data_IF_109719746441
#
_entry.id   IF_109719746441
#
_cell.length_a   1.000
_cell.length_b   1.000
_cell.length_c   1.000
_cell.angle_alpha   90.00
_cell.angle_beta   90.00
_cell.angle_gamma   90.00
#
_symmetry.space_group_name_H-M   'P 1'
#
loop_
_entity.id
_entity.type
_entity.pdbx_description
1 polymer ?
#
# COMPACT_ATOMS: atom_id res chain seq x y z
N UNK A 1 18.29 -20.32 -24.75
CA UNK A 1 18.70 -21.14 -23.37
C UNK A 1 18.52 -20.05 -22.20
N UNK A 2 18.28 -18.81 -22.03
CA UNK A 2 17.89 -17.74 -20.97
C UNK A 2 16.65 -17.96 -21.05
N UNK A 3 15.29 -18.55 -21.32
CA UNK A 3 13.87 -18.61 -21.79
C UNK A 3 13.40 -19.55 -20.35
N UNK A 4 14.41 -20.74 -20.16
CA UNK A 4 14.10 -21.31 -19.64
C UNK A 4 14.84 -20.86 -17.72
N UNK A 5 15.38 -20.51 -17.46
CA UNK A 5 15.79 -19.62 -16.19
C UNK A 5 15.32 -18.55 -15.66
N UNK A 6 14.61 -17.77 -16.51
CA UNK A 6 13.47 -16.97 -16.00
C UNK A 6 12.11 -17.51 -15.69
N UNK A 7 11.98 -18.69 -16.19
CA UNK A 7 10.89 -19.36 -16.00
C UNK A 7 10.91 -20.44 -14.61
N UNK A 8 11.73 -20.59 -14.21
CA UNK A 8 12.21 -21.03 -12.92
C UNK A 8 12.21 -20.01 -12.05
N UNK A 9 12.59 -18.96 -11.89
CA UNK A 9 12.95 -18.15 -11.18
C UNK A 9 11.32 -17.35 -10.62
N UNK A 10 10.75 -17.34 -12.02
CA UNK A 10 9.28 -16.77 -11.44
C UNK A 10 8.51 -18.02 -10.89
N UNK A 11 8.74 -19.25 -11.24
CA UNK A 11 7.90 -20.30 -10.48
C UNK A 11 8.40 -20.31 -8.99
N UNK A 12 9.87 -19.84 -8.68
CA UNK A 12 10.08 -19.99 -7.29
C UNK A 12 9.83 -18.74 -6.36
N UNK A 13 9.58 -17.44 -7.09
CA UNK A 13 9.00 -16.64 -6.33
C UNK A 13 7.52 -17.07 -6.19
N UNK A 14 6.91 -17.19 -7.38
CA UNK A 14 5.26 -17.80 -6.89
C UNK A 14 5.09 -18.77 -5.81
N UNK A 15 6.12 -19.91 -5.63
CA UNK A 15 5.75 -20.56 -5.14
C UNK A 15 6.47 -20.19 -3.04
N UNK A 16 7.40 -19.54 -3.64
CA UNK A 16 8.05 -18.64 -2.63
C UNK A 16 6.59 -17.62 -1.38
N UNK A 17 6.10 -16.81 -2.51
CA UNK A 17 4.88 -16.47 -1.93
C UNK A 17 4.08 -16.62 -1.18
N UNK A 18 3.53 -17.84 -2.33
CA UNK A 18 2.52 -19.00 -1.98
C UNK A 18 2.27 -19.51 -0.76
N UNK A 19 3.72 -20.08 -0.42
CA UNK A 19 4.16 -20.44 1.01
C UNK A 19 3.89 -19.15 2.09
N UNK A 20 4.90 -18.03 1.88
CA UNK A 20 4.38 -16.91 2.94
C UNK A 20 2.84 -16.78 3.13
N UNK A 21 2.08 -16.43 1.54
CA UNK A 21 0.92 -16.25 2.09
C UNK A 21 0.11 -17.13 3.34
N UNK A 22 -0.07 -18.46 2.88
CA UNK A 22 -0.05 -20.04 3.61
C UNK A 22 0.07 -19.77 4.94
N UNK A 23 1.69 -19.27 5.74
CA UNK A 23 2.11 -18.92 6.80
C UNK A 23 1.29 -17.93 7.42
N UNK A 24 1.24 -16.80 6.96
CA UNK A 24 0.68 -15.88 7.68
C UNK A 24 -0.61 -16.05 7.60
N UNK A 25 -1.33 -16.39 6.63
CA UNK A 25 -2.71 -17.43 6.82
C UNK A 25 -3.15 -18.02 8.00
N UNK A 26 -2.16 -18.69 8.56
CA UNK A 26 -2.35 -19.59 9.34
C UNK A 26 -1.86 -19.04 11.12
N UNK A 27 -1.36 -17.92 10.43
CA UNK A 27 -0.68 -17.50 12.26
C UNK A 27 -1.79 -16.29 12.78
N UNK A 28 -2.82 -15.98 11.46
CA UNK A 28 -4.17 -14.88 12.07
C UNK A 28 -5.11 -16.11 11.97
N UNK A 29 -5.06 -17.01 11.94
CA UNK A 29 -6.52 -17.86 12.58
C UNK A 29 -5.97 -17.84 13.60
N UNK A 30 -4.82 -17.90 14.49
CA UNK A 30 -4.42 -17.74 15.52
C UNK A 30 -4.75 -16.45 16.34
N UNK A 31 -3.93 -16.00 15.56
CA UNK A 31 -4.06 -14.19 16.40
C UNK A 31 -4.58 -13.25 15.17
N UNK A 32 -5.82 -13.28 15.18
CA UNK A 32 -6.57 -12.31 14.19
C UNK A 32 -6.24 -11.04 14.02
N UNK A 33 -5.67 -10.18 14.80
CA UNK A 33 -5.50 -9.25 15.13
C UNK A 33 -4.32 -8.37 15.00
N UNK A 34 -3.30 -9.70 14.88
CA UNK A 34 -1.85 -9.29 14.70
C UNK A 34 -1.27 -8.43 13.60
N UNK A 35 -1.17 -7.29 13.68
CA UNK A 35 -0.77 -5.98 13.10
C UNK A 35 -0.11 -5.95 11.89
N UNK A 36 0.84 -6.26 12.37
CA UNK A 36 2.21 -7.15 11.57
C UNK A 36 2.38 -7.83 10.92
N UNK A 37 1.29 -9.27 10.97
CA UNK A 37 1.12 -10.09 10.30
C UNK A 37 0.09 -10.13 8.87
N UNK A 38 -1.14 -8.57 9.54
CA UNK A 38 -2.15 -8.63 8.35
C UNK A 38 -1.37 -7.31 7.63
N UNK A 39 -0.24 -6.80 7.93
CA UNK A 39 0.24 -6.05 6.56
C UNK A 39 1.45 -6.76 6.12
N UNK A 40 2.17 -7.88 6.26
CA UNK A 40 2.44 -8.59 5.33
C UNK A 40 1.97 -9.70 4.65
N UNK A 41 0.77 -9.84 5.04
CA UNK A 41 0.03 -10.78 4.11
C UNK A 41 -1.17 -9.67 3.25
N UNK A 42 -1.70 -8.31 3.18
CA UNK A 42 -2.06 -7.41 2.70
C UNK A 42 -1.05 -7.24 1.33
N UNK A 43 0.04 -7.22 1.61
CA UNK A 43 1.50 -7.37 0.67
C UNK A 43 1.56 -8.15 -0.32
N UNK A 44 1.71 -9.06 0.13
CA UNK A 44 1.57 -10.73 -0.47
C UNK A 44 0.32 -11.13 -1.10
N UNK A 45 -0.56 -10.65 -0.75
CA UNK A 45 -1.94 -10.87 -1.81
C UNK A 45 -1.54 -9.54 -2.81
N UNK A 46 -1.34 -8.63 -2.79
CA UNK A 46 -1.01 -7.40 -3.67
C UNK A 46 -0.11 -7.98 -4.51
N UNK A 47 0.99 -8.56 -4.84
CA UNK A 47 1.80 -9.21 -5.16
C UNK A 47 1.22 -10.33 -6.17
N UNK A 48 1.16 -10.97 -5.49
CA UNK A 48 -0.03 -12.38 -6.34
C UNK A 48 -1.31 -11.58 -6.52
N UNK A 49 -1.32 -10.89 -6.76
CA UNK A 49 -2.58 -10.48 -7.90
C UNK A 49 -4.12 -10.65 -7.01
N UNK A 50 -3.94 -11.46 -6.11
CA UNK A 50 -5.35 -11.62 -5.07
C UNK A 50 -5.62 -9.78 -4.30
N UNK A 51 -6.01 -8.94 -5.60
CA UNK A 51 -6.28 -7.47 -5.19
C UNK A 51 -7.43 -7.63 -3.77
N UNK A 52 -8.46 -8.63 -4.33
CA UNK A 52 -9.91 -8.47 -3.22
C UNK A 52 -9.58 -8.94 -1.76
N UNK A 53 -8.60 -9.81 -1.82
CA UNK A 53 -8.02 -10.37 -0.02
C UNK A 53 -7.26 -9.20 -0.37
N UNK A 54 -6.33 -8.70 -0.61
CA UNK A 54 -6.06 -7.70 -0.48
C UNK A 54 -6.56 -6.56 0.40
N UNK A 55 -7.39 -6.31 -0.25
CA UNK A 55 -8.51 -4.98 0.09
C UNK A 55 -8.73 -5.19 1.69
N UNK A 56 -9.29 -6.59 1.86
CA UNK A 56 -10.17 -7.45 3.06
C UNK A 56 -9.14 -7.01 4.20
N UNK A 57 -7.70 -7.16 3.62
CA UNK A 57 -6.64 -6.71 4.53
C UNK A 57 -6.48 -5.50 5.14
N UNK A 58 -6.36 -4.65 4.36
CA UNK A 58 -5.94 -3.53 4.11
C UNK A 58 -7.38 -2.38 4.69
N UNK A 59 -9.11 -2.93 4.66
CA UNK A 59 -10.04 -2.90 5.47
C UNK A 59 -10.05 -3.24 7.24
N UNK A 60 -9.72 -4.21 7.40
CA UNK A 60 -8.66 -4.52 8.72
C UNK A 60 -8.09 -4.02 8.88
N UNK A 61 -7.09 -3.83 8.63
CA UNK A 61 -5.82 -2.91 9.30
C UNK A 61 -6.42 -1.08 9.42
N UNK A 62 -7.00 -0.67 8.31
CA UNK A 62 -7.99 0.88 8.98
C UNK A 62 -8.87 0.82 9.74
N UNK A 63 -9.52 -0.12 10.58
CA UNK A 63 -10.40 -0.70 11.55
C UNK A 63 -9.51 -0.24 13.27
N UNK A 64 -8.41 -1.39 12.68
CA UNK A 64 -7.13 -1.70 14.18
C UNK A 64 -6.59 -0.15 14.46
N UNK A 65 -6.26 0.37 13.27
CA UNK A 65 -5.37 1.44 13.14
C UNK A 65 -5.34 2.08 12.64
N UNK A 66 -6.45 3.01 13.24
CA UNK A 66 -6.90 4.29 12.19
C UNK A 66 -6.69 5.59 11.65
N UNK A 67 -5.23 6.07 12.53
CA UNK A 67 -4.70 6.78 12.65
C UNK A 67 -3.35 6.57 12.21
N UNK A 68 -3.29 5.70 11.65
CA UNK A 68 -1.48 5.02 11.05
C UNK A 68 -2.09 5.45 9.40
N UNK A 69 -0.99 6.53 9.13
CA UNK A 69 -1.22 7.24 7.28
C UNK A 69 -1.16 6.47 6.84
N UNK A 70 -0.13 5.15 6.46
CA UNK A 70 0.28 4.37 5.53
C UNK A 70 -0.58 3.04 5.29
N UNK A 71 -1.54 2.73 6.41
CA UNK A 71 -2.57 1.63 6.26
C UNK A 71 -3.70 2.53 5.38
N UNK A 72 -3.91 3.74 5.52
CA UNK A 72 -5.04 4.01 4.49
C UNK A 72 -4.40 4.57 3.07
N UNK A 73 -2.98 4.68 2.83
CA UNK A 73 -2.27 4.28 1.62
C UNK A 73 -2.46 3.42 0.92
N UNK A 74 -2.25 2.41 1.73
CA UNK A 74 -2.04 0.95 1.20
C UNK A 74 -3.89 0.62 1.02
N UNK A 75 -4.81 1.19 1.65
CA UNK A 75 -6.18 1.05 1.55
C UNK A 75 -6.57 1.64 0.12
N UNK A 76 -6.13 2.68 -0.06
CA UNK A 76 -6.35 3.59 -1.41
C UNK A 76 -5.72 3.30 -2.52
N UNK A 77 -4.37 1.91 -2.49
CA UNK A 77 -3.73 1.12 -3.39
C UNK A 77 -4.71 0.39 -3.43
N UNK A 78 -5.04 -0.58 -2.64
CA UNK A 78 -5.81 -1.73 -3.15
C UNK A 78 -7.59 -1.37 -3.60
N UNK A 79 -8.13 -0.41 -3.14
CA UNK A 79 -9.26 0.46 -3.82
C UNK A 79 -8.83 0.99 -5.26
N UNK A 80 -7.96 0.85 -5.79
CA UNK A 80 -7.66 1.36 -7.10
C UNK A 80 -7.89 0.22 -7.69
N UNK A 81 -6.99 -0.77 -7.43
CA UNK A 81 -6.51 -1.99 -8.02
C UNK A 81 -7.84 -2.24 -8.35
N UNK A 82 -8.66 -2.48 -7.16
CA UNK A 82 -10.25 -2.70 -7.28
C UNK A 82 -11.50 -2.10 -7.69
N UNK A 83 -11.30 -1.49 -8.66
CA UNK A 83 -11.91 -0.58 -9.18
C UNK A 83 -12.76 0.43 -9.21
N UNK A 84 -12.16 0.82 -7.56
CA UNK A 84 -13.38 1.85 -6.56
C UNK A 84 -12.81 2.80 -6.64
N UNK A 85 -12.40 3.98 -7.60
CA UNK A 85 -11.20 4.89 -7.39
C UNK A 85 -12.10 6.18 -6.72
N UNK A 86 -13.23 6.16 -6.25
CA UNK A 86 -13.73 7.44 -5.69
C UNK A 86 -13.56 7.39 -3.68
N UNK A 87 -13.55 5.95 -3.72
CA UNK A 87 -13.16 5.27 -2.18
C UNK A 87 -11.31 5.52 -2.10
N UNK A 88 -10.78 4.77 -3.19
CA UNK A 88 -8.97 5.01 -3.08
C UNK A 88 -8.87 6.76 -3.02
N UNK A 89 -9.65 7.60 -3.53
CA UNK A 89 -9.31 8.90 -3.23
C UNK A 89 -9.72 9.31 -2.50
N UNK A 90 -10.66 8.86 -1.09
CA UNK A 90 -11.18 9.21 0.04
C UNK A 90 -9.83 8.40 1.04
N UNK A 91 -9.93 7.52 1.04
CA UNK A 91 -8.11 6.63 1.84
C UNK A 91 -7.16 7.69 1.70
N UNK A 92 -6.94 7.77 0.21
CA UNK A 92 -5.64 8.30 0.13
C UNK A 92 -5.49 9.91 0.77
N UNK A 93 -6.80 10.67 0.82
CA UNK A 93 -7.39 12.20 1.68
C UNK A 93 -7.19 11.71 3.05
N UNK A 94 -7.94 10.47 3.10
CA UNK A 94 -7.39 10.63 4.83
C UNK A 94 -5.63 10.25 5.30
N UNK A 95 -5.18 9.73 4.47
CA UNK A 95 -3.60 9.18 4.65
C UNK A 95 -2.87 10.62 4.83
N UNK A 96 -3.12 11.74 3.63
CA UNK A 96 -2.20 12.86 3.63
C UNK A 96 -2.95 13.60 5.05
N UNK A 97 -4.11 13.42 5.44
CA UNK A 97 -4.31 14.21 6.64
C UNK A 97 -3.52 13.67 7.89
N UNK A 98 -3.41 12.30 7.73
CA UNK A 98 -2.86 11.77 9.00
C UNK A 98 -1.19 11.92 8.84
N UNK A 99 -1.00 12.40 8.08
CA UNK A 99 0.72 13.03 7.79
C UNK A 99 1.59 12.02 6.62
N UNK A 100 0.76 11.35 6.29
CA UNK A 100 1.52 10.75 4.68
C UNK A 100 1.67 11.85 3.41
N UNK A 101 2.94 11.99 3.45
CA UNK A 101 3.82 13.27 3.09
C UNK A 101 4.51 12.53 1.43
N UNK A 102 4.89 11.59 1.08
CA UNK A 102 5.62 10.97 0.06
C UNK A 102 4.64 10.96 -1.51
N UNK A 103 4.81 12.59 -1.72
CA UNK A 103 4.03 13.25 -3.23
C UNK A 103 4.41 12.09 -4.58
N UNK A 104 6.17 11.92 -4.39
CA UNK A 104 7.27 11.03 -5.59
C UNK A 104 6.63 9.58 -5.66
N UNK A 105 6.66 9.08 -4.59
CA UNK A 105 6.23 7.48 -4.62
C UNK A 105 4.73 7.42 -4.98
N UNK A 106 3.62 8.58 -4.16
CA UNK A 106 2.36 8.11 -4.65
C UNK A 106 2.21 8.20 -6.47
N UNK A 107 3.30 9.32 -7.10
CA UNK A 107 2.30 9.80 -8.04
C UNK A 107 3.13 8.34 -9.25
N UNK A 108 4.28 7.61 -8.59
CA UNK A 108 4.68 6.60 -8.95
C UNK A 108 4.54 5.34 -9.42
N UNK A 109 3.47 5.05 -8.18
CA UNK A 109 3.23 3.89 -7.78
C UNK A 109 2.30 3.54 -9.08
N UNK A 110 2.61 1.92 -9.44
CA UNK A 110 1.40 1.52 -10.29
C UNK A 110 0.07 0.93 -10.18
N UNK A 111 -0.03 0.89 -8.71
CA UNK A 111 -1.06 0.61 -7.79
C UNK A 111 -2.96 1.62 -8.04
N UNK A 112 -2.01 2.84 -8.35
CA UNK A 112 -2.70 3.93 -8.77
C UNK A 112 -2.92 5.15 -9.69
N UNK A 113 -2.14 3.79 -10.85
CA UNK A 113 -2.41 4.44 -11.70
C UNK A 113 -3.74 4.75 -12.98
N UNK A 114 -4.74 3.77 -12.25
CA UNK A 114 -5.49 4.32 -12.88
C UNK A 114 -6.52 5.24 -12.32
N UNK A 115 -5.67 6.05 -11.22
CA UNK A 115 -6.42 7.82 -10.65
C UNK A 115 -5.76 8.71 -11.29
N UNK A 116 -4.37 8.36 -12.11
CA UNK A 116 -3.53 9.69 -12.41
C UNK A 116 -3.95 10.69 -13.25
N UNK A 117 -5.06 10.09 -14.22
CA UNK A 117 -5.73 11.24 -15.20
C UNK A 117 -7.06 12.05 -14.26
N UNK A 118 -7.15 11.34 -13.26
CA UNK A 118 -8.12 11.96 -12.02
C UNK A 118 -7.77 13.25 -11.63
N UNK A 119 -8.58 14.79 -11.71
CA UNK A 119 -8.29 16.11 -11.17
C UNK A 119 -7.99 15.95 -9.79
N UNK A 120 -9.00 14.73 -9.04
CA UNK A 120 -8.67 14.84 -7.58
C UNK A 120 -7.43 14.41 -6.93
N UNK A 121 -6.74 12.94 -8.38
CA UNK A 121 -6.02 12.86 -7.70
C UNK A 121 -4.49 13.77 -7.80
N UNK A 122 -4.35 14.89 -9.03
CA UNK A 122 -3.53 15.78 -8.64
C UNK A 122 -3.33 16.71 -7.43
N UNK A 123 -4.47 16.92 -7.41
CA UNK A 123 -5.00 18.14 -6.35
C UNK A 123 -4.62 16.98 -4.71
N UNK A 124 -4.85 16.00 -4.68
CA UNK A 124 -3.96 15.08 -3.41
C UNK A 124 -2.39 15.73 -3.51
N UNK A 125 -1.71 15.18 -4.47
CA UNK A 125 -0.46 15.21 -4.77
C UNK A 125 0.06 16.95 -4.45
N UNK A 126 -0.59 18.24 -4.99
CA UNK A 126 -0.15 19.17 -4.99
C UNK A 126 -0.41 19.82 -3.40
N UNK A 127 -1.45 18.61 -2.52
CA UNK A 127 -1.60 18.95 -0.67
C UNK A 127 -0.40 18.70 -0.44
N UNK A 128 0.42 17.66 -0.74
CA UNK A 128 1.31 16.80 0.00
C UNK A 128 2.55 18.29 -0.06
N UNK A 129 2.73 18.16 -1.71
CA UNK A 129 3.65 18.98 -1.61
C UNK A 129 3.71 20.71 -0.50
N UNK A 130 2.24 20.80 -0.68
CA UNK A 130 2.04 22.11 -0.14
C UNK A 130 2.28 22.07 1.55
N UNK A 131 2.01 21.04 2.08
CA UNK A 131 2.21 20.03 3.46
C UNK A 131 3.28 20.18 3.99
N UNK A 132 4.38 19.93 3.25
CA UNK A 132 5.90 19.45 3.34
C UNK A 132 6.11 21.25 3.24
N UNK A 133 5.55 21.93 2.65
CA UNK A 133 6.44 23.25 1.74
C UNK A 133 6.33 24.37 3.52
N UNK A 134 4.70 23.75 4.15
CA UNK A 134 4.07 24.38 5.19
C UNK A 134 4.70 24.05 6.66
N UNK A 135 5.30 22.96 6.48
CA UNK A 135 6.01 22.28 7.71
C UNK A 135 7.50 22.47 7.93
N UNK A 136 7.97 23.21 8.16
CA UNK A 136 9.63 23.89 8.00
C UNK A 136 10.27 23.27 9.38
N UNK A 137 10.47 21.86 9.51
CA UNK A 137 11.07 21.28 10.78
C UNK A 137 11.08 19.67 9.82
N UNK A 138 12.63 19.38 9.75
CA UNK A 138 14.21 19.55 10.44
C UNK A 138 15.25 19.43 9.11
N UNK A 139 15.33 19.94 8.76
CA UNK A 139 16.88 19.86 7.69
C UNK A 139 17.59 20.47 9.07
N UNK A 140 18.33 19.11 9.39
CA UNK A 140 19.95 19.37 10.08
C UNK A 140 19.40 18.10 11.17
N UNK A 141 19.44 17.25 11.43
CA UNK A 141 21.36 16.64 11.83
C UNK A 141 21.17 15.70 10.98
N UNK A 142 22.26 14.97 9.82
CA UNK A 142 22.94 13.92 10.17
C UNK A 142 24.60 14.51 10.79
N UNK A 143 24.55 13.58 11.39
CA UNK A 143 26.29 13.43 11.81
C UNK A 143 27.36 13.58 11.26
N UNK A 144 28.72 14.45 11.74
CA UNK A 144 29.14 13.68 12.72
C UNK A 144 30.27 14.81 12.96
#
# INVERSE_FOLDING_TARGET
MEDGALLSESLQQELGRSFEIGFYEAALRTEPDHVEALHALGHLYTEAGRYEEGLAIDQRLAQLVPEEPIVHYNLGCSLALTGQPTAALDALERAIELGYDDAEHMAADPDLASLRDLPRFDALLERIVANRLRSPRRRRRRGS
#
